data_IF_563290864083
#
_entry.id   IF_563290864083
#
_cell.length_a   1.000
_cell.length_b   1.000
_cell.length_c   1.000
_cell.angle_alpha   90.00
_cell.angle_beta   90.00
_cell.angle_gamma   90.00
#
_symmetry.space_group_name_H-M   'P 1'
#
loop_
_entity.id
_entity.type
_entity.pdbx_description
1 polymer ?
#
# COMPACT_ATOMS: atom_id res chain seq x y z
N UNK A 1 9.89 -42.46 5.89
CA UNK A 1 10.51 -41.39 5.87
C UNK A 1 9.48 -40.20 5.31
N UNK A 2 8.64 -39.90 6.11
CA UNK A 2 7.92 -38.80 5.63
C UNK A 2 8.50 -37.56 5.05
N UNK A 3 8.67 -37.40 4.27
CA UNK A 3 9.77 -36.05 3.54
C UNK A 3 8.88 -35.07 4.23
N UNK A 4 9.32 -33.93 5.03
CA UNK A 4 8.98 -32.63 5.35
C UNK A 4 9.13 -31.94 4.00
N UNK A 5 8.39 -31.43 3.63
CA UNK A 5 7.79 -30.92 3.00
C UNK A 5 8.70 -29.15 3.05
N UNK A 6 9.63 -29.08 2.67
CA UNK A 6 10.06 -27.45 3.00
C UNK A 6 9.09 -26.72 2.11
N UNK A 7 8.81 -25.45 1.94
CA UNK A 7 8.74 -24.47 0.87
C UNK A 7 9.83 -23.17 0.88
N UNK A 8 9.92 -22.77 -0.26
CA UNK A 8 11.28 -22.46 -0.58
C UNK A 8 12.57 -22.32 0.86
N UNK A 9 13.15 -23.54 0.91
CA UNK A 9 13.69 -23.27 2.70
C UNK A 9 13.25 -23.42 4.00
N UNK A 10 11.67 -23.17 3.88
CA UNK A 10 11.41 -22.72 5.29
C UNK A 10 10.70 -24.25 5.88
N UNK A 11 10.75 -24.80 7.28
CA UNK A 11 10.27 -25.99 7.61
C UNK A 11 8.90 -26.28 7.11
N UNK A 12 8.11 -25.38 6.89
CA UNK A 12 6.44 -26.05 6.61
C UNK A 12 5.81 -24.24 5.79
N UNK A 13 4.32 -24.29 5.79
CA UNK A 13 3.68 -23.62 5.28
C UNK A 13 3.69 -22.64 5.96
N UNK A 14 3.95 -22.83 7.42
CA UNK A 14 3.15 -22.03 8.63
C UNK A 14 4.13 -20.78 9.22
N UNK A 15 5.61 -21.47 8.47
CA UNK A 15 7.10 -20.84 8.98
C UNK A 15 7.07 -19.46 7.94
N UNK A 16 6.94 -20.14 6.97
CA UNK A 16 6.70 -19.51 5.40
C UNK A 16 5.68 -18.13 5.67
N UNK A 17 4.47 -18.35 5.77
CA UNK A 17 2.81 -17.79 6.38
C UNK A 17 3.40 -16.29 7.22
N UNK A 18 3.93 -16.86 8.36
CA UNK A 18 4.34 -16.18 9.09
C UNK A 18 5.64 -15.00 8.73
N UNK A 19 6.15 -14.96 8.18
CA UNK A 19 7.04 -14.79 7.48
C UNK A 19 7.20 -14.02 6.62
N UNK A 20 6.25 -14.56 5.66
CA UNK A 20 6.21 -13.27 4.70
C UNK A 20 4.60 -12.70 4.93
N UNK A 21 4.18 -12.85 5.72
CA UNK A 21 2.92 -12.38 6.58
C UNK A 21 3.61 -11.05 6.95
N UNK A 22 4.65 -10.73 7.80
CA UNK A 22 5.45 -9.64 8.34
C UNK A 22 6.01 -9.04 7.25
N UNK A 23 6.85 -9.48 6.26
CA UNK A 23 7.90 -9.22 5.00
C UNK A 23 7.11 -8.18 4.41
N UNK A 24 5.38 -8.77 3.70
CA UNK A 24 4.80 -8.06 3.16
C UNK A 24 4.51 -6.35 3.92
N UNK A 25 4.18 -6.80 5.18
CA UNK A 25 3.47 -5.72 6.11
C UNK A 25 4.81 -4.44 5.97
N UNK A 26 6.08 -5.10 6.40
CA UNK A 26 7.23 -4.14 6.57
C UNK A 26 7.32 -3.37 4.91
N UNK A 27 7.59 -4.33 3.72
CA UNK A 27 7.38 -3.94 2.37
C UNK A 27 6.15 -2.22 2.03
N UNK A 28 5.20 -3.04 2.67
CA UNK A 28 4.13 -1.91 2.12
C UNK A 28 3.94 -0.70 3.39
N UNK A 29 4.70 -1.34 4.07
CA UNK A 29 4.58 0.60 5.18
C UNK A 29 5.76 0.82 4.57
N UNK A 30 6.78 0.55 4.01
CA UNK A 30 8.20 1.01 3.46
C UNK A 30 7.02 1.94 2.12
N UNK A 31 6.41 1.09 1.44
CA UNK A 31 5.73 1.96 0.12
C UNK A 31 4.91 3.18 0.75
N UNK A 32 4.23 3.40 2.13
CA UNK A 32 3.57 3.86 2.85
C UNK A 32 4.36 5.20 2.96
N UNK A 33 5.64 4.96 3.68
CA UNK A 33 6.53 6.02 3.90
C UNK A 33 6.92 7.24 2.77
N UNK A 34 7.65 5.86 1.21
CA UNK A 34 8.04 6.39 0.30
C UNK A 34 7.02 7.09 -0.84
N UNK A 35 5.65 7.13 -0.51
CA UNK A 35 4.32 7.78 -1.10
C UNK A 35 4.30 8.98 -0.43
N UNK A 36 4.26 8.91 1.05
CA UNK A 36 4.21 10.39 1.73
C UNK A 36 5.53 11.22 1.68
N UNK A 37 6.61 10.49 1.32
CA UNK A 37 7.45 11.15 1.19
C UNK A 37 7.29 12.33 -0.43
N UNK A 38 6.72 11.22 -1.39
CA UNK A 38 6.53 11.90 -2.52
C UNK A 38 5.64 12.85 -2.58
N UNK A 39 4.15 12.79 -1.75
CA UNK A 39 3.54 13.97 -1.73
C UNK A 39 3.57 14.89 -0.91
N UNK A 40 4.85 14.97 -0.34
CA UNK A 40 5.42 16.07 0.38
C UNK A 40 6.07 16.81 0.02
N UNK A 41 6.89 15.62 -1.34
CA UNK A 41 8.09 16.57 -2.61
C UNK A 41 7.11 17.11 -3.24
N UNK A 42 5.70 16.65 -3.78
CA UNK A 42 4.86 17.53 -4.73
C UNK A 42 4.43 18.82 -4.03
N UNK A 43 3.69 18.74 -3.25
CA UNK A 43 3.28 19.98 -2.24
C UNK A 43 4.55 21.39 -2.26
N UNK A 44 5.37 21.00 -1.65
CA UNK A 44 6.70 21.44 -1.24
C UNK A 44 6.76 22.23 -2.82
N UNK A 45 7.00 21.53 -4.33
CA UNK A 45 7.79 22.00 -5.36
C UNK A 45 6.39 22.42 -6.05
N UNK A 46 4.85 22.66 -5.39
CA UNK A 46 4.16 23.08 -5.61
C UNK A 46 3.79 24.39 -5.59
N UNK A 47 4.08 24.80 -4.49
CA UNK A 47 4.86 25.71 -3.44
C UNK A 47 5.61 26.98 -3.86
N UNK A 48 6.11 26.23 -4.00
CA UNK A 48 7.70 27.19 -4.60
C UNK A 48 7.39 27.45 -6.23
N UNK A 49 6.56 27.07 -6.86
CA UNK A 49 5.95 26.92 -8.25
C UNK A 49 5.19 29.00 -7.89
N UNK A 50 4.10 28.46 -7.05
CA UNK A 50 3.27 29.43 -6.55
C UNK A 50 3.83 30.73 -6.37
N UNK A 51 4.53 30.56 -5.40
CA UNK A 51 5.54 32.14 -5.03
C UNK A 51 6.30 32.10 -6.15
N UNK A 52 7.02 31.83 -6.91
CA UNK A 52 7.85 32.41 -8.05
C UNK A 52 7.20 33.09 -9.24
N UNK A 53 5.54 32.49 -9.51
CA UNK A 53 4.62 33.17 -10.07
C UNK A 53 4.00 34.20 -9.74
N UNK A 54 4.11 34.41 -8.33
CA UNK A 54 3.20 35.40 -7.66
C UNK A 54 1.40 35.26 -7.62
N UNK A 55 1.38 33.34 -7.24
CA UNK A 55 -0.18 33.26 -7.56
C UNK A 55 -0.29 32.56 -5.71
N UNK A 56 -1.03 34.04 -5.00
CA UNK A 56 -2.04 33.71 -3.87
C UNK A 56 -3.16 32.51 -4.52
N UNK A 57 -4.38 33.05 -5.58
CA UNK A 57 -5.25 31.88 -5.57
C UNK A 57 -5.10 30.56 -5.79
N UNK A 58 -5.83 29.55 -5.22
CA UNK A 58 -5.48 28.57 -5.88
C UNK A 58 -6.30 27.57 -7.30
N UNK A 59 -6.81 28.36 -7.23
CA UNK A 59 -7.83 28.01 -8.55
C UNK A 59 -6.69 29.04 -9.81
N UNK A 60 -5.94 29.09 -10.12
CA UNK A 60 -4.85 30.49 -11.17
C UNK A 60 -4.78 29.16 -12.20
N UNK A 61 -5.28 29.65 -13.18
CA UNK A 61 -4.70 29.26 -14.81
C UNK A 61 -3.34 28.55 -15.05
N UNK A 62 -2.49 29.45 -14.16
CA UNK A 62 -1.02 29.54 -14.50
C UNK A 62 -0.49 28.10 -13.61
N UNK A 63 -1.19 27.91 -13.04
CA UNK A 63 -0.88 26.20 -12.00
C UNK A 63 -1.04 25.46 -12.93
N UNK A 64 -1.84 25.03 -13.68
CA UNK A 64 -1.99 23.94 -14.46
C UNK A 64 -0.91 24.10 -15.56
N UNK A 65 -0.51 25.07 -16.41
CA UNK A 65 0.61 24.94 -17.17
C UNK A 65 2.09 24.36 -16.32
N UNK A 66 2.38 24.80 -14.85
CA UNK A 66 3.33 24.59 -14.52
C UNK A 66 2.77 22.89 -13.65
N UNK A 67 1.98 22.12 -13.78
CA UNK A 67 1.77 20.99 -13.34
C UNK A 67 2.30 19.99 -14.38
N UNK A 68 2.36 20.74 -15.47
CA UNK A 68 3.50 19.98 -16.47
C UNK A 68 4.76 19.13 -16.21
N UNK A 69 5.35 20.03 -15.38
CA UNK A 69 7.00 20.25 -15.10
C UNK A 69 6.85 19.22 -13.66
N UNK A 70 6.12 19.79 -12.95
CA UNK A 70 5.69 18.20 -11.53
C UNK A 70 5.69 17.20 -12.06
N UNK A 71 4.86 16.83 -13.28
CA UNK A 71 4.73 15.27 -13.49
C UNK A 71 6.24 14.79 -13.89
N UNK A 72 6.44 15.35 -15.03
CA UNK A 72 8.12 14.90 -15.83
C UNK A 72 8.85 14.56 -14.35
N UNK A 73 8.89 15.20 -13.33
CA UNK A 73 9.60 15.28 -12.45
C UNK A 73 9.69 14.34 -11.33
N UNK A 74 10.43 13.62 -10.47
CA UNK A 74 9.92 13.12 -9.18
C UNK A 74 9.83 11.95 -9.66
N UNK A 75 9.93 10.93 -10.68
CA UNK A 75 9.43 9.72 -11.10
C UNK A 75 10.15 8.80 -10.09
N UNK A 76 11.73 9.13 -9.88
CA UNK A 76 11.99 7.89 -8.81
C UNK A 76 11.06 7.44 -7.47
N UNK A 77 10.91 8.54 -6.72
CA UNK A 77 10.02 7.88 -5.88
C UNK A 77 8.92 7.50 -5.79
N UNK A 78 8.22 7.67 -7.41
CA UNK A 78 6.90 7.45 -7.47
C UNK A 78 7.63 5.63 -8.12
N UNK A 79 8.17 5.47 -8.59
CA UNK A 79 8.43 3.88 -8.79
C UNK A 79 9.43 3.04 -8.31
N UNK A 80 10.07 3.89 -6.96
CA UNK A 80 10.36 3.14 -5.66
C UNK A 80 9.00 2.96 -4.83
N UNK A 81 8.07 3.84 -4.67
CA UNK A 81 6.75 3.44 -3.96
C UNK A 81 5.76 2.42 -4.60
N UNK A 82 5.76 2.22 -6.04
CA UNK A 82 5.47 1.59 -6.69
C UNK A 82 6.42 -0.13 -6.41
N UNK A 83 6.98 -0.03 -6.78
CA UNK A 83 8.56 -1.31 -6.40
C UNK A 83 8.27 -1.69 -5.34
N UNK A 84 8.24 -1.02 -4.15
CA UNK A 84 7.89 -1.42 -2.73
C UNK A 84 6.34 -2.19 -2.39
N UNK A 85 5.54 -0.91 -3.01
CA UNK A 85 4.01 -1.94 -3.13
C UNK A 85 3.85 -3.41 -3.56
N UNK A 86 4.19 -3.45 -5.39
CA UNK A 86 4.79 -4.63 -5.66
C UNK A 86 5.29 -5.81 -5.24
N UNK A 87 6.50 -5.42 -4.79
CA UNK A 87 7.19 -6.40 -4.22
C UNK A 87 6.45 -6.85 -2.89
N UNK A 88 5.90 -6.21 -1.83
CA UNK A 88 5.36 -6.53 -1.00
C UNK A 88 3.78 -7.33 -1.18
N UNK A 89 3.16 -7.32 -1.90
CA UNK A 89 2.00 -7.66 -2.41
C UNK A 89 2.17 -9.02 -3.29
N UNK A 90 3.55 -8.98 -3.56
CA UNK A 90 4.00 -10.50 -4.25
C UNK A 90 4.36 -11.55 -3.13
N UNK A 91 4.69 -10.57 -2.34
CA UNK A 91 4.98 -11.23 -1.06
C UNK A 91 3.72 -11.60 -0.45
N UNK A 92 3.10 -11.14 0.06
CA UNK A 92 1.53 -10.94 0.66
C UNK A 92 1.05 -12.57 -0.24
N UNK A 93 0.94 -12.17 -1.83
CA UNK A 93 -0.01 -13.19 -2.31
C UNK A 93 1.16 -14.83 -1.85
N UNK A 94 1.93 -14.78 -1.73
CA UNK A 94 2.64 -15.97 -1.11
C UNK A 94 2.03 -16.41 -0.04
N UNK A 95 1.85 -15.20 1.16
CA UNK A 95 1.36 -15.50 2.09
C UNK A 95 -0.47 -16.26 2.25
N UNK A 96 -1.13 -15.39 1.71
CA UNK A 96 -2.46 -16.17 1.22
C UNK A 96 -2.52 -17.29 0.78
N UNK A 97 -1.87 -17.48 -0.55
CA UNK A 97 -2.20 -19.21 -0.69
C UNK A 97 -1.26 -20.16 0.35
N UNK A 98 -0.44 -19.66 0.61
CA UNK A 98 0.22 -20.36 2.08
C UNK A 98 -0.96 -20.70 3.11
N UNK A 99 -1.56 -19.53 3.15
CA UNK A 99 -2.82 -19.20 4.03
C UNK A 99 -3.63 -20.25 4.01
N UNK A 100 -4.46 -20.25 2.71
CA UNK A 100 -5.62 -20.81 1.86
C UNK A 100 -5.25 -22.43 1.85
N UNK A 101 -3.91 -22.89 1.85
CA UNK A 101 -3.92 -24.05 1.76
C UNK A 101 -3.57 -25.05 2.48
N UNK A 102 -3.63 -23.97 3.96
CA UNK A 102 -3.69 -24.52 5.98
C UNK A 102 -4.97 -24.74 5.69
N UNK A 103 -5.52 -26.01 5.86
CA UNK A 103 -6.87 -26.61 5.87
C UNK A 103 -7.69 -25.74 7.50
N UNK A 104 -8.64 -24.98 6.82
CA UNK A 104 -9.23 -24.42 8.15
C UNK A 104 -9.61 -25.40 9.22
N UNK A 105 -9.49 -25.04 10.44
CA UNK A 105 -9.39 -26.24 11.34
C UNK A 105 -11.17 -26.97 11.28
N UNK A 106 -10.75 -27.59 11.70
CA UNK A 106 -12.20 -28.89 11.73
C UNK A 106 -12.74 -28.80 12.71
N UNK A 107 -13.32 -27.80 13.41
CA UNK A 107 -14.07 -27.32 14.64
C UNK A 107 -15.01 -26.29 14.78
N UNK A 108 -15.07 -25.37 15.71
CA UNK A 108 -15.32 -23.84 16.16
C UNK A 108 -14.52 -23.06 16.01
N UNK A 109 -14.76 -22.14 15.16
CA UNK A 109 -13.45 -20.98 14.49
C UNK A 109 -13.37 -20.41 16.18
N UNK A 110 -11.80 -19.85 16.38
CA UNK A 110 -12.02 -19.38 17.07
C UNK A 110 -11.95 -17.82 16.99
N UNK A 111 -12.30 -16.40 17.74
CA UNK A 111 -11.90 -15.05 17.85
C UNK A 111 -10.81 -14.41 16.69
N UNK A 112 -9.53 -15.08 17.41
CA UNK A 112 -8.29 -15.12 16.96
C UNK A 112 -8.31 -15.02 15.05
N UNK A 113 -8.96 -16.65 14.92
CA UNK A 113 -9.03 -16.95 13.41
C UNK A 113 -10.03 -16.05 12.59
N UNK A 114 -10.97 -16.11 13.43
CA UNK A 114 -12.27 -15.04 12.47
C UNK A 114 -11.51 -13.52 12.29
N UNK A 115 -10.86 -12.45 13.43
CA UNK A 115 -10.40 -11.42 12.64
C UNK A 115 -9.04 -11.49 11.78
N UNK A 116 -8.17 -12.39 11.86
CA UNK A 116 -6.97 -13.13 10.89
C UNK A 116 -8.14 -13.11 9.11
N UNK A 117 -9.41 -13.74 9.31
CA UNK A 117 -9.68 -14.02 8.27
C UNK A 117 -10.45 -12.60 7.78
N UNK A 118 -10.83 -12.13 8.42
CA UNK A 118 -11.40 -10.57 8.03
C UNK A 118 -10.62 -9.40 7.95
N UNK A 119 -9.62 -9.75 8.21
CA UNK A 119 -8.17 -9.21 7.96
C UNK A 119 -7.35 -8.92 6.78
N UNK A 120 -7.80 -10.83 6.34
CA UNK A 120 -7.46 -10.54 4.74
C UNK A 120 -8.05 -10.67 3.76
N UNK A 121 -9.72 -10.45 3.80
CA UNK A 121 -10.29 -9.87 3.42
C UNK A 121 -10.57 -8.46 2.95
N UNK A 122 -10.27 -7.48 3.94
CA UNK A 122 -10.34 -6.31 4.37
C UNK A 122 -9.10 -5.68 4.01
N UNK A 123 -7.80 -6.52 3.91
CA UNK A 123 -6.88 -5.98 3.46
C UNK A 123 -6.62 -6.14 2.00
N UNK A 124 -7.39 -7.01 1.27
CA UNK A 124 -7.83 -7.34 0.09
C UNK A 124 -8.32 -6.57 -0.85
N UNK A 125 -9.55 -6.53 0.16
CA UNK A 125 -10.38 -4.99 -0.46
C UNK A 125 -9.62 -3.13 -0.25
N UNK A 126 -9.19 -3.47 0.82
CA UNK A 126 -8.34 -1.74 0.89
C UNK A 126 -7.09 -2.32 -0.18
N UNK A 127 -6.22 -2.67 -0.48
CA UNK A 127 -5.28 -2.68 -1.80
C UNK A 127 -6.11 -2.26 -3.23
N UNK A 128 -6.88 -3.26 -3.36
CA UNK A 128 -7.67 -3.11 -4.53
C UNK A 128 -8.00 -1.83 -5.10
N UNK A 129 -8.99 -1.09 -4.03
CA UNK A 129 -9.20 0.43 -4.04
C UNK A 129 -7.61 1.28 -3.85
N UNK A 130 -6.94 0.98 -2.98
CA UNK A 130 -5.79 1.65 -2.73
C UNK A 130 -4.59 1.84 -4.31
N UNK A 131 -4.45 0.91 -4.98
CA UNK A 131 -4.29 1.07 -6.42
C UNK A 131 -5.11 1.51 -7.46
N UNK A 132 -6.31 1.55 -7.31
CA UNK A 132 -7.29 2.59 -8.61
C UNK A 132 -6.96 3.59 -7.63
N UNK A 133 -6.85 4.14 -6.89
CA UNK A 133 -7.19 5.64 -6.43
C UNK A 133 -5.44 5.79 -6.58
N UNK A 134 -4.47 5.47 -6.60
CA UNK A 134 -3.46 5.64 -7.34
C UNK A 134 -2.96 5.83 -8.56
N UNK A 135 -3.92 4.79 -8.92
CA UNK A 135 -3.62 5.43 -10.80
C UNK A 135 -4.74 6.32 -11.11
N UNK A 136 -5.73 6.94 -10.43
CA UNK A 136 -6.25 7.59 -10.83
C UNK A 136 -5.50 8.88 -10.43
N UNK A 137 -4.93 9.16 -9.18
CA UNK A 137 -3.80 9.93 -8.54
C UNK A 137 -2.99 10.99 -9.75
N UNK A 138 -1.97 9.57 -10.06
CA UNK A 138 -0.96 9.50 -11.18
C UNK A 138 -1.91 10.01 -12.12
N UNK A 139 -3.14 9.98 -13.19
CA UNK A 139 -3.62 9.81 -14.02
C UNK A 139 -4.24 11.57 -14.39
N UNK A 140 -4.55 11.87 -13.05
CA UNK A 140 -4.93 13.37 -12.67
C UNK A 140 -3.93 14.18 -12.17
N UNK A 141 -2.58 13.92 -11.93
CA UNK A 141 -1.53 14.91 -12.18
C UNK A 141 -1.05 15.12 -13.42
N UNK A 142 -0.78 13.86 -14.56
CA UNK A 142 -0.68 13.86 -15.78
C UNK A 142 -1.74 14.69 -16.61
N UNK A 143 -2.83 14.62 -16.15
CA UNK A 143 -3.69 15.51 -17.13
C UNK A 143 -4.08 17.32 -16.72
N UNK A 144 -2.77 17.09 -15.63
CA UNK A 144 -2.32 18.70 -15.02
C UNK A 144 -4.33 18.91 -14.46
N UNK A 145 -4.66 18.31 -13.97
CA UNK A 145 -5.79 18.14 -13.07
C UNK A 145 -5.91 18.31 -11.45
N UNK A 146 -5.83 19.52 -11.31
CA UNK A 146 -5.08 19.62 -9.49
C UNK A 146 -6.21 19.77 -8.72
N UNK A 147 -7.54 19.90 -9.26
CA UNK A 147 -8.29 19.62 -7.66
C UNK A 147 -8.76 18.31 -7.85
N UNK A 148 -8.87 17.18 -9.05
CA UNK A 148 -8.80 15.76 -8.54
C UNK A 148 -7.60 15.59 -8.26
N UNK A 149 -6.70 15.82 -8.42
CA UNK A 149 -5.53 15.31 -7.51
C UNK A 149 -4.92 15.55 -6.84
N UNK A 150 -5.57 16.50 -6.11
CA UNK A 150 -5.07 16.51 -4.43
C UNK A 150 -5.99 15.98 -3.91
N UNK A 151 -7.64 16.20 -4.30
CA UNK A 151 -8.69 15.18 -3.49
C UNK A 151 -8.40 13.38 -3.60
N UNK A 152 -7.60 12.99 -4.42
CA UNK A 152 -7.06 11.45 -4.61
C UNK A 152 -6.43 11.10 -4.11
N UNK A 153 -5.05 12.57 -3.98
CA UNK A 153 -3.78 12.28 -2.80
C UNK A 153 -4.13 11.76 -2.04
N UNK A 154 -5.51 12.65 -0.74
CA UNK A 154 -5.94 12.58 0.25
C UNK A 154 -6.46 11.18 0.57
N UNK A 155 -7.46 11.09 -0.23
CA UNK A 155 -8.06 9.56 -0.71
C UNK A 155 -7.45 8.54 -0.17
N UNK A 156 -6.00 8.71 -1.30
CA UNK A 156 -5.25 7.27 -1.24
C UNK A 156 -4.45 7.80 0.25
N UNK A 157 -3.84 8.71 0.46
CA UNK A 157 -3.09 8.38 2.06
C UNK A 157 -4.18 7.89 3.20
N UNK A 158 -5.71 8.04 3.33
CA UNK A 158 -5.78 7.38 4.35
C UNK A 158 -5.90 6.09 3.66
N UNK A 159 -6.48 5.81 2.80
CA UNK A 159 -6.59 3.93 2.56
C UNK A 159 -5.41 3.57 2.85
N UNK A 160 -4.38 4.22 2.05
CA UNK A 160 -2.72 3.57 2.24
C UNK A 160 -2.45 3.49 3.66
N UNK A 161 -2.92 4.60 4.58
CA UNK A 161 -2.70 4.22 6.10
C UNK A 161 -3.73 3.24 6.91
N UNK A 162 -4.64 3.22 6.23
CA UNK A 162 -5.92 1.65 6.92
C UNK A 162 -4.87 0.24 6.74
N UNK A 163 -4.36 -0.34 5.61
CA UNK A 163 -3.82 -1.20 5.09
C UNK A 163 -2.52 -1.84 6.00
N UNK A 164 -1.76 -0.99 6.61
CA UNK A 164 -0.87 -1.57 7.57
C UNK A 164 -1.21 -2.02 8.82
N UNK A 165 -2.11 -0.85 8.98
CA UNK A 165 -3.31 -0.91 10.61
C UNK A 165 -3.97 -2.15 10.36
N UNK A 166 -4.72 -2.46 9.30
CA UNK A 166 -5.23 -3.56 9.48
C UNK A 166 -4.87 -5.52 9.34
N UNK A 167 -3.52 -5.12 8.73
CA UNK A 167 -2.29 -6.24 8.68
C UNK A 167 -1.56 -6.02 9.80
N UNK A 168 -1.10 -5.58 10.59
CA UNK A 168 -0.62 -5.32 11.66
C UNK A 168 -2.05 -5.77 13.32
N UNK A 169 -3.05 -5.49 12.96
CA UNK A 169 -3.92 -6.01 13.85
C UNK A 169 -4.54 -7.66 13.77
N UNK A 170 -4.34 -7.67 12.13
CA UNK A 170 -4.41 -9.44 11.92
C UNK A 170 -3.74 -10.36 12.30
N UNK A 171 -2.57 -9.59 12.05
CA UNK A 171 -1.27 -10.60 12.42
C UNK A 171 -1.06 -10.84 13.94
N UNK A 172 -1.30 -9.70 14.33
CA UNK A 172 -1.45 -9.99 15.85
C UNK A 172 -2.40 -11.00 16.55
N UNK A 173 -3.42 -10.86 16.17
CA UNK A 173 -4.25 -10.95 16.79
C UNK A 173 -4.26 -12.88 16.60
N UNK A 174 -3.22 -13.04 15.17
CA UNK A 174 -3.10 -14.34 14.86
C UNK A 174 -2.46 -14.91 15.55
N UNK A 175 -1.04 -13.99 16.22
CA UNK A 175 0.15 -14.73 16.77
C UNK A 175 0.42 -14.76 18.37
N UNK A 176 -0.82 -13.39 18.75
CA UNK A 176 -1.03 -13.58 20.25
C UNK A 176 -1.19 -14.66 21.17
N UNK A 177 -1.94 -15.63 20.05
CA UNK A 177 -2.80 -16.51 20.79
C UNK A 177 -1.88 -18.05 20.81
N UNK A 178 -0.84 -17.77 20.72
CA UNK A 178 -0.08 -19.11 20.73
C UNK A 178 0.86 -19.40 21.61
#
# INVERSE_FOLDING_TARGET
MEGKTSILDFPGKLDYHIAAGWGSMGLLFAAGALGAARALDLMNRGHDIRKDLGIDDEDDPAIDAALSSLWETGQTLRWLHVGFLVSGEALYLGNAMTGLSMKLPKGERTRSTDIHLIGFFTHAALMASEVIIGVMTTDALRRRDHEVHLGLVIDHAGVGLAIPLVMAGAGWAATAVW
#
